data_IF_501094395902
#
_entry.id   IF_501094395902
#
_cell.length_a   1.000
_cell.length_b   1.000
_cell.length_c   1.000
_cell.angle_alpha   90.00
_cell.angle_beta   90.00
_cell.angle_gamma   90.00
#
_symmetry.space_group_name_H-M   'P 1'
#
loop_
_entity.id
_entity.type
_entity.pdbx_description
1 polymer ?
#
# COMPACT_ATOMS: atom_id res chain seq x y z
N UNK A 1 -22.59 13.00 -4.76
CA UNK A 1 -22.94 11.77 -2.92
C UNK A 1 -22.11 12.39 -2.02
N UNK A 2 -22.77 12.72 -0.91
CA UNK A 2 -21.91 12.96 -0.11
C UNK A 2 -20.89 11.55 0.44
N UNK A 3 -19.93 11.61 0.91
CA UNK A 3 -19.22 10.82 1.03
C UNK A 3 -18.58 10.74 2.63
N UNK A 4 -18.44 9.90 3.57
CA UNK A 4 -17.72 10.05 4.61
C UNK A 4 -16.60 8.87 4.67
N UNK A 5 -14.77 9.31 4.45
CA UNK A 5 -14.25 8.80 4.72
C UNK A 5 -14.13 8.12 6.28
N UNK A 6 -13.37 6.84 6.81
CA UNK A 6 -13.47 6.68 8.09
C UNK A 6 -12.12 5.65 8.30
N UNK A 7 -10.93 6.45 8.92
CA UNK A 7 -10.07 5.81 9.09
C UNK A 7 -8.99 6.15 9.80
N UNK A 8 -8.25 5.15 10.97
CA UNK A 8 -7.68 5.64 11.86
C UNK A 8 -6.67 6.43 11.67
N UNK A 9 -5.76 6.85 10.45
CA UNK A 9 -4.47 6.75 10.19
C UNK A 9 -4.99 7.88 8.63
N UNK A 10 -4.63 9.22 8.92
CA UNK A 10 -4.77 10.44 7.88
C UNK A 10 -3.25 10.93 7.64
N UNK A 11 -3.06 11.95 6.95
CA UNK A 11 -2.15 13.18 6.78
C UNK A 11 -2.24 13.58 8.32
N UNK A 12 -1.26 14.47 8.33
CA UNK A 12 0.53 14.32 8.04
C UNK A 12 0.96 13.18 8.11
N UNK A 13 0.32 12.32 8.87
CA UNK A 13 1.21 10.76 9.10
C UNK A 13 1.37 10.19 7.54
N UNK A 14 3.00 9.85 7.36
CA UNK A 14 2.78 9.35 5.74
C UNK A 14 2.67 7.72 6.11
N UNK A 15 1.96 7.21 5.23
CA UNK A 15 2.03 5.50 5.21
C UNK A 15 0.93 5.34 4.23
N UNK A 16 0.75 4.29 3.48
CA UNK A 16 0.28 3.71 2.32
C UNK A 16 -1.26 3.81 2.36
N UNK A 17 -1.75 3.74 3.62
CA UNK A 17 -3.22 3.95 3.57
C UNK A 17 -3.47 5.39 3.57
N UNK A 18 -2.88 6.36 4.42
CA UNK A 18 -2.95 7.38 4.09
C UNK A 18 -2.92 8.13 3.40
N UNK A 19 -2.21 7.67 2.05
CA UNK A 19 -1.64 8.77 1.16
C UNK A 19 -2.97 7.77 0.22
N UNK A 20 -3.57 6.75 -0.20
CA UNK A 20 -4.17 6.09 -0.57
C UNK A 20 -5.90 6.98 -0.41
N UNK A 21 -6.08 7.64 1.20
CA UNK A 21 -7.80 7.67 1.09
C UNK A 21 -7.09 8.91 0.88
N UNK A 22 -6.10 9.90 0.96
CA UNK A 22 -6.01 11.13 0.74
C UNK A 22 -5.78 11.56 -0.77
N UNK A 23 -5.72 10.95 -1.09
CA UNK A 23 -5.19 10.74 -3.07
C UNK A 23 -7.06 10.13 -3.49
N UNK A 24 -7.40 9.66 -2.99
CA UNK A 24 -9.02 9.20 -4.03
C UNK A 24 -10.08 9.72 -3.17
N UNK A 25 -9.62 10.79 -1.80
CA UNK A 25 -10.63 11.79 -1.34
C UNK A 25 -10.59 12.77 -2.21
N UNK A 26 -9.60 13.26 -2.79
CA UNK A 26 -9.22 14.66 -3.63
C UNK A 26 -10.09 14.28 -5.13
N UNK A 27 -9.83 12.71 -5.61
CA UNK A 27 -10.21 12.32 -7.09
C UNK A 27 -11.84 12.26 -6.88
N UNK A 28 -12.55 12.07 -6.07
CA UNK A 28 -13.94 11.87 -5.74
C UNK A 28 -14.72 13.31 -5.20
N UNK A 29 -13.74 14.37 -5.07
CA UNK A 29 -14.09 15.76 -5.15
C UNK A 29 -14.09 15.96 -6.64
N UNK A 30 -12.86 16.40 -6.68
CA UNK A 30 -12.75 16.52 -8.57
C UNK A 30 -13.95 15.91 -9.71
N UNK A 31 -14.25 14.79 -8.92
CA UNK A 31 -15.76 13.88 -9.76
C UNK A 31 -17.00 14.76 -8.90
N UNK A 32 -16.51 15.51 -8.55
CA UNK A 32 -18.30 16.37 -8.02
C UNK A 32 -18.88 15.38 -6.85
N UNK A 33 -18.31 14.92 -6.02
CA UNK A 33 -19.04 14.12 -4.89
C UNK A 33 -18.36 14.97 -3.90
N UNK A 34 -19.00 15.42 -2.57
CA UNK A 34 -18.75 15.53 -1.62
C UNK A 34 -18.22 15.00 -0.39
N UNK A 35 -16.66 15.35 -0.07
CA UNK A 35 -16.00 13.96 0.75
C UNK A 35 -15.88 14.71 2.34
N UNK A 36 -15.54 14.08 3.49
CA UNK A 36 -15.14 14.64 4.55
C UNK A 36 -14.24 13.65 4.86
N UNK A 37 -13.59 13.14 5.91
CA UNK A 37 -12.82 12.88 6.33
C UNK A 37 -12.93 12.56 7.87
N UNK A 38 -12.79 11.84 8.36
CA UNK A 38 -12.68 11.62 9.62
C UNK A 38 -11.99 10.40 10.19
N UNK A 39 -10.95 11.06 11.18
CA UNK A 39 -9.28 10.26 12.01
C UNK A 39 -9.03 10.47 12.83
N UNK A 40 -8.48 9.62 13.62
CA UNK A 40 -7.91 9.37 15.10
C UNK A 40 -6.35 10.85 14.44
N UNK A 41 -5.54 10.63 13.83
CA UNK A 41 -4.28 11.46 13.76
C UNK A 41 -4.69 12.83 13.54
N UNK A 42 -4.01 13.44 14.32
CA UNK A 42 -3.82 15.14 14.92
C UNK A 42 -3.45 15.94 13.38
N UNK A 43 -4.09 16.30 13.61
CA UNK A 43 -3.62 17.76 12.16
C UNK A 43 -2.74 19.26 12.85
N UNK A 44 -2.20 19.85 11.84
CA UNK A 44 -2.18 21.25 12.61
C UNK A 44 -2.97 21.94 13.19
N UNK A 45 -4.35 21.46 13.41
CA UNK A 45 -5.15 22.24 14.28
C UNK A 45 -5.31 21.64 15.96
N UNK A 46 -4.23 20.10 16.05
CA UNK A 46 -4.58 19.82 17.29
C UNK A 46 -5.60 18.29 17.01
N UNK A 47 -6.08 18.06 18.20
CA UNK A 47 -7.17 17.06 18.38
C UNK A 47 -8.65 17.66 18.56
N UNK A 48 -9.67 17.14 18.25
CA UNK A 48 -11.06 17.12 18.73
C UNK A 48 -11.39 18.67 17.46
N UNK A 49 -10.49 18.71 16.48
CA UNK A 49 -10.90 19.68 15.87
C UNK A 49 -10.98 19.72 14.24
N UNK A 50 -11.62 20.22 13.65
CA UNK A 50 -12.32 20.29 12.14
C UNK A 50 -10.85 20.86 11.28
N UNK A 51 -10.37 20.90 10.28
CA UNK A 51 -9.62 21.66 9.40
C UNK A 51 -10.20 21.30 7.87
N UNK A 52 -9.69 22.26 6.88
CA UNK A 52 -9.35 22.01 5.68
C UNK A 52 -8.12 21.68 5.22
N UNK A 53 -8.23 20.74 4.62
CA UNK A 53 -6.58 20.05 3.87
C UNK A 53 -7.22 19.83 2.37
N UNK A 54 -6.11 20.40 1.39
CA UNK A 54 -6.38 20.23 0.26
C UNK A 54 -8.12 20.44 -0.48
N UNK A 55 -8.79 21.28 0.29
CA UNK A 55 -10.62 21.61 -0.29
C UNK A 55 -11.62 20.54 0.68
N UNK A 56 -10.61 19.49 1.18
CA UNK A 56 -11.36 18.47 2.18
C UNK A 56 -11.43 18.91 3.43
N UNK A 57 -12.95 18.61 4.00
CA UNK A 57 -13.14 19.23 5.54
C UNK A 57 -12.30 17.43 6.27
N UNK A 58 -11.53 17.84 7.08
CA UNK A 58 -10.85 16.67 8.26
C UNK A 58 -11.36 16.71 9.43
N UNK A 59 -12.39 15.69 10.07
CA UNK A 59 -12.54 15.75 11.53
C UNK A 59 -11.42 15.23 12.32
N UNK A 60 -10.58 15.77 13.03
CA UNK A 60 -9.61 15.42 13.90
C UNK A 60 -10.15 14.59 15.41
N UNK A 61 -10.35 13.36 15.22
CA UNK A 61 -10.89 12.61 16.65
C UNK A 61 -10.23 12.46 17.63
N UNK A 62 -9.06 12.37 17.13
CA UNK A 62 -8.26 11.75 17.83
C UNK A 62 -7.95 12.60 19.85
N UNK A 63 -7.52 11.95 20.55
CA UNK A 63 -7.14 12.70 21.94
C UNK A 63 -5.60 12.32 22.39
N UNK A 64 -4.96 13.61 22.87
CA UNK A 64 -3.88 13.28 23.38
C UNK A 64 -3.11 12.27 24.37
N UNK A 65 -3.12 11.10 23.66
CA UNK A 65 -2.30 10.11 25.14
C UNK A 65 -0.96 9.54 24.89
N UNK A 66 -0.08 9.24 26.10
CA UNK A 66 1.08 8.85 26.68
C UNK A 66 1.06 8.27 24.85
N UNK A 67 2.47 8.32 24.76
CA UNK A 67 3.23 7.24 23.69
C UNK A 67 2.26 7.62 22.13
N UNK A 68 1.89 8.83 21.86
CA UNK A 68 1.33 8.65 20.67
C UNK A 68 0.46 7.78 20.58
N UNK A 69 -0.39 7.08 20.89
CA UNK A 69 -1.23 6.24 20.86
C UNK A 69 -2.79 6.84 19.67
N UNK A 70 -2.54 6.31 18.84
CA UNK A 70 -3.78 6.55 18.48
C UNK A 70 -5.24 5.66 18.64
N UNK A 71 -5.68 6.30 20.03
CA UNK A 71 -6.58 5.72 20.04
C UNK A 71 -7.66 7.12 20.82
N UNK A 72 -9.38 6.98 20.46
CA UNK A 72 -10.00 7.60 21.37
C UNK A 72 -11.23 6.32 21.65
N UNK A 73 -10.96 6.23 22.84
CA UNK A 73 -13.00 5.02 23.68
C UNK A 73 -13.98 5.81 23.13
N UNK A 74 -14.09 7.45 22.65
CA UNK A 74 -14.89 8.59 22.74
C UNK A 74 -15.35 9.04 21.60
N UNK A 75 -14.14 8.69 20.69
CA UNK A 75 -14.61 9.19 19.55
C UNK A 75 -15.81 9.15 18.28
N UNK A 76 -16.48 7.96 18.77
CA UNK A 76 -17.37 7.34 18.04
C UNK A 76 -18.76 8.43 18.98
N UNK A 77 -18.46 8.96 20.16
CA UNK A 77 -19.67 9.61 20.42
C UNK A 77 -19.94 10.80 19.69
N UNK A 78 -20.65 11.19 19.38
CA UNK A 78 -21.61 11.99 18.35
C UNK A 78 -21.41 11.92 17.29
N UNK A 79 -20.20 10.40 16.71
CA UNK A 79 -20.09 10.38 15.27
C UNK A 79 -21.76 9.92 14.63
N UNK A 80 -22.38 9.58 15.13
CA UNK A 80 -24.13 9.44 14.62
C UNK A 80 -24.38 10.87 13.82
N UNK A 81 -24.36 11.67 14.79
CA UNK A 81 -25.11 12.77 14.62
C UNK A 81 -24.34 13.70 13.37
N UNK A 82 -22.76 13.47 13.16
CA UNK A 82 -21.91 13.92 12.34
C UNK A 82 -21.65 13.25 11.17
N UNK A 83 -22.66 12.12 10.91
CA UNK A 83 -22.84 11.37 9.47
C UNK A 83 -24.57 10.93 9.42
N UNK A 84 -25.29 11.79 9.98
CA UNK A 84 -26.32 12.05 9.44
C UNK A 84 -26.38 12.92 8.14
N UNK A 85 -27.09 12.45 6.65
CA UNK A 85 -26.83 13.17 5.24
C UNK A 85 -25.91 12.87 4.73
N UNK A 86 -24.87 12.05 4.85
CA UNK A 86 -24.19 10.96 4.25
C UNK A 86 -24.82 10.08 3.61
N UNK A 87 -24.31 9.96 2.25
CA UNK A 87 -25.16 8.77 1.21
C UNK A 87 -24.56 8.00 1.43
N UNK A 88 -23.11 7.91 1.86
CA UNK A 88 -22.44 6.24 1.99
C UNK A 88 -20.90 7.01 3.15
N UNK A 89 -20.55 5.75 3.41
CA UNK A 89 -19.28 5.81 4.80
C UNK A 89 -18.44 4.46 4.03
N UNK A 90 -17.53 4.89 3.89
CA UNK A 90 -16.18 4.62 3.76
C UNK A 90 -14.99 4.04 4.37
N UNK A 91 -14.63 2.92 4.73
CA UNK A 91 -14.26 2.68 6.36
C UNK A 91 -12.60 1.70 5.70
N UNK A 92 -12.23 1.96 6.25
CA UNK A 92 -9.99 1.66 5.73
C UNK A 92 -9.61 1.06 7.04
N UNK A 93 -10.01 -0.27 6.48
CA UNK A 93 -9.40 -1.11 8.19
C UNK A 93 -7.90 -1.31 7.32
N UNK A 94 -7.02 -1.14 8.47
CA UNK A 94 -5.50 -1.70 9.32
C UNK A 94 -5.50 -2.99 9.08
N UNK A 95 -4.66 -3.61 9.58
CA UNK A 95 -4.65 -5.00 10.99
C UNK A 95 -5.01 -4.54 12.31
N UNK A 96 -4.46 -3.07 12.52
CA UNK A 96 -5.12 -2.81 13.98
C UNK A 96 -5.70 -1.57 14.03
N UNK A 97 -7.15 -1.33 13.83
CA UNK A 97 -7.84 -0.14 13.48
C UNK A 97 -9.24 -0.27 14.21
N UNK A 98 -8.93 0.27 15.21
CA UNK A 98 -9.98 0.02 16.50
C UNK A 98 -10.91 1.63 16.50
N UNK A 99 -10.64 2.58 15.92
CA UNK A 99 -11.60 3.20 15.50
C UNK A 99 -12.45 3.04 14.15
N UNK A 100 -11.70 2.76 12.93
CA UNK A 100 -12.73 1.98 11.46
C UNK A 100 -13.59 0.71 12.38
N UNK A 101 -12.89 -0.35 13.38
CA UNK A 101 -14.02 -1.13 13.66
C UNK A 101 -14.92 -0.36 14.21
N UNK A 102 -14.98 0.50 15.29
CA UNK A 102 -16.15 1.02 15.65
C UNK A 102 -16.77 1.65 14.78
N UNK A 103 -16.38 2.58 14.10
CA UNK A 103 -16.91 2.90 13.30
C UNK A 103 -18.00 2.11 12.51
N UNK A 104 -17.57 0.74 12.24
CA UNK A 104 -18.38 -0.23 11.27
C UNK A 104 -20.23 -0.61 12.78
N UNK A 105 -19.52 -0.67 13.92
CA UNK A 105 -20.97 -0.26 14.05
C UNK A 105 -21.56 0.65 15.02
N UNK A 106 -21.02 1.80 14.26
CA UNK A 106 -22.33 2.88 14.19
C UNK A 106 -22.93 2.91 12.82
N UNK A 107 -21.96 2.63 11.47
CA UNK A 107 -22.65 3.05 10.43
C UNK A 107 -24.15 1.81 10.37
N UNK A 108 -23.22 0.30 10.87
CA UNK A 108 -24.40 -0.54 10.81
C UNK A 108 -25.53 -0.26 11.51
N UNK A 109 -25.62 0.64 12.98
CA UNK A 109 -26.86 0.68 13.35
C UNK A 109 -27.46 1.72 12.82
N UNK A 110 -27.06 2.87 12.35
CA UNK A 110 -28.00 3.58 11.54
C UNK A 110 -28.53 3.11 10.08
N UNK A 111 -27.70 2.03 9.67
CA UNK A 111 -28.55 1.59 8.06
C UNK A 111 -27.84 2.50 6.98
N UNK A 112 -26.43 3.03 7.56
CA UNK A 112 -25.88 3.58 6.77
C UNK A 112 -25.29 2.98 5.53
N UNK A 113 -25.63 3.40 4.55
CA UNK A 113 -24.87 2.34 2.90
C UNK A 113 -23.11 2.67 3.47
N UNK A 114 -22.71 1.54 3.84
CA UNK A 114 -21.17 1.19 4.11
C UNK A 114 -20.47 0.20 3.12
N UNK A 115 -19.41 1.19 2.64
CA UNK A 115 -18.04 0.19 1.93
C UNK A 115 -16.99 -0.44 3.21
N UNK A 116 -16.05 -1.13 3.41
CA UNK A 116 -15.22 -1.59 4.07
C UNK A 116 -14.26 -1.81 2.95
N UNK A 117 -12.87 -1.03 3.26
CA UNK A 117 -11.92 -1.52 2.31
C UNK A 117 -10.70 -2.13 3.10
N UNK A 118 -10.39 -3.34 3.12
CA UNK A 118 -9.14 -3.93 4.34
C UNK A 118 -7.84 -3.62 2.97
N UNK A 119 -6.98 -2.71 3.80
CA UNK A 119 -5.31 -2.71 3.64
C UNK A 119 -4.64 -3.67 4.05
N UNK A 120 -4.65 -4.85 4.54
CA UNK A 120 -4.19 -5.80 5.37
C UNK A 120 -4.67 -7.36 4.78
N UNK A 121 -3.49 -8.13 4.91
CA UNK A 121 -3.69 -9.50 4.90
C UNK A 121 -3.80 -9.84 6.40
N UNK A 122 -5.23 -10.72 6.46
CA UNK A 122 -5.38 -11.38 7.86
C UNK A 122 -4.54 -12.80 8.23
N UNK A 123 -3.47 -12.49 7.72
CA UNK A 123 -2.66 -13.82 8.24
C UNK A 123 -2.75 -14.23 9.24
N UNK A 124 -2.17 -14.34 10.29
CA UNK A 124 -2.08 -15.07 11.63
C UNK A 124 -3.55 -14.80 12.57
N UNK A 125 -4.40 -13.23 12.50
CA UNK A 125 -5.36 -13.04 13.38
C UNK A 125 -6.41 -13.63 12.39
N UNK A 126 -6.84 -14.25 11.17
CA UNK A 126 -7.84 -14.91 10.58
C UNK A 126 -8.45 -15.74 11.53
N UNK A 127 -7.83 -16.49 12.23
CA UNK A 127 -8.91 -17.72 12.89
C UNK A 127 -9.77 -16.52 14.42
N UNK A 128 -8.85 -16.12 14.79
CA UNK A 128 -9.57 -14.75 16.06
C UNK A 128 -10.04 -14.08 15.17
N UNK A 129 -9.99 -13.28 14.24
CA UNK A 129 -11.22 -12.58 13.53
C UNK A 129 -12.46 -13.32 13.28
N UNK A 130 -12.05 -14.65 12.65
CA UNK A 130 -13.40 -15.75 12.33
C UNK A 130 -14.40 -15.68 13.80
N UNK A 131 -13.92 -15.99 14.85
CA UNK A 131 -13.83 -16.18 16.02
C UNK A 131 -15.02 -15.17 16.94
N UNK A 132 -14.27 -14.28 16.47
CA UNK A 132 -15.33 -12.69 16.98
C UNK A 132 -16.50 -12.81 16.32
N UNK A 133 -16.70 -12.88 14.91
CA UNK A 133 -17.93 -12.74 14.27
C UNK A 133 -17.91 -11.70 13.77
N UNK A 134 -17.13 -10.67 14.63
CA UNK A 134 -17.92 -9.54 13.68
C UNK A 134 -17.85 -9.51 12.66
N UNK A 135 -17.08 -9.59 11.85
CA UNK A 135 -16.63 -8.94 10.38
C UNK A 135 -18.02 -9.60 9.44
N UNK A 136 -18.64 -11.14 9.92
CA UNK A 136 -19.48 -11.67 9.81
C UNK A 136 -20.55 -10.91 9.59
N UNK A 137 -20.77 -10.14 10.93
CA UNK A 137 -22.29 -9.53 11.44
C UNK A 137 -22.08 -8.31 10.11
N UNK A 138 -21.08 -7.77 10.03
CA UNK A 138 -20.64 -6.34 9.15
C UNK A 138 -21.18 -6.32 8.33
N UNK A 139 -20.89 -7.65 7.50
CA UNK A 139 -21.18 -8.21 6.03
C UNK A 139 -22.75 -8.51 5.95
N UNK A 140 -23.47 -9.23 6.92
CA UNK A 140 -25.13 -9.64 7.30
C UNK A 140 -25.78 -8.25 7.19
N UNK A 141 -25.02 -7.37 7.58
CA UNK A 141 -25.73 -6.09 7.95
C UNK A 141 -26.07 -4.96 6.74
N UNK A 142 -25.27 -5.78 5.65
CA UNK A 142 -25.49 -5.30 4.25
C UNK A 142 -24.06 -4.63 4.06
N UNK A 143 -22.84 -4.37 4.71
CA UNK A 143 -22.18 -3.58 4.31
C UNK A 143 -20.92 -4.70 2.68
N UNK A 144 -20.56 -3.90 1.74
CA UNK A 144 -19.97 -3.69 0.97
C UNK A 144 -18.43 -4.07 1.43
N UNK A 145 -18.03 -5.13 1.63
CA UNK A 145 -16.97 -5.74 1.96
C UNK A 145 -15.82 -5.90 0.78
N UNK A 146 -14.50 -4.99 0.76
CA UNK A 146 -13.60 -5.51 -0.08
C UNK A 146 -12.27 -5.16 0.41
N UNK A 147 -10.89 -5.44 -0.37
CA UNK A 147 -9.63 -5.53 -0.24
C UNK A 147 -8.92 -5.07 -0.74
N UNK A 148 -8.18 -4.29 -1.00
CA UNK A 148 -7.50 -3.95 -2.10
C UNK A 148 -6.36 -5.03 -2.92
N UNK A 149 -6.45 -6.24 -2.63
CA UNK A 149 -5.63 -7.39 -3.67
C UNK A 149 -6.77 -8.34 -3.92
N UNK A 150 -6.71 -9.41 -4.28
CA UNK A 150 -7.38 -10.89 -3.93
C UNK A 150 -6.60 -11.71 -3.18
N UNK A 151 -5.38 -11.20 -2.65
CA UNK A 151 -4.68 -11.64 -1.69
C UNK A 151 -4.74 -11.44 -0.05
N UNK A 152 -5.17 -10.13 -0.15
CA UNK A 152 -5.89 -9.39 0.97
C UNK A 152 -7.39 -9.85 0.54
N UNK A 153 -8.12 -9.91 -0.22
CA UNK A 153 -9.83 -10.64 -0.01
C UNK A 153 -9.77 -12.25 0.16
N UNK A 154 -8.90 -12.81 -0.12
CA UNK A 154 -9.12 -14.58 -0.20
C UNK A 154 -8.86 -14.45 1.47
N UNK A 155 -8.55 -14.44 2.66
CA UNK A 155 -9.06 -14.68 3.99
C UNK A 155 -10.35 -13.95 4.50
N UNK A 156 -10.92 -12.72 3.65
CA UNK A 156 -12.12 -12.04 4.00
C UNK A 156 -12.97 -12.74 3.76
N UNK A 157 -13.34 -13.74 2.59
CA UNK A 157 -13.90 -14.71 2.24
C UNK A 157 -14.33 -16.00 2.67
N UNK A 158 -13.12 -16.03 3.26
CA UNK A 158 -13.22 -17.41 4.40
C UNK A 158 -13.88 -16.91 5.45
N UNK A 159 -14.20 -15.99 5.91
CA UNK A 159 -14.92 -15.40 6.91
C UNK A 159 -16.18 -14.56 6.52
N UNK A 160 -16.09 -14.43 5.76
CA UNK A 160 -17.79 -13.47 4.78
C UNK A 160 -18.67 -14.58 4.94
N UNK A 161 -20.11 -14.80 5.46
CA UNK A 161 -20.73 -15.38 4.63
C UNK A 161 -21.86 -14.55 4.45
N UNK A 162 -22.01 -14.17 3.00
CA UNK A 162 -23.02 -13.12 2.62
C UNK A 162 -22.52 -12.44 1.35
N UNK A 163 -23.09 -11.14 1.30
CA UNK A 163 -22.41 -10.51 -0.54
C UNK A 163 -20.63 -10.78 -0.52
N UNK A 164 -20.17 -11.32 -1.93
CA UNK A 164 -18.93 -11.84 -2.32
C UNK A 164 -17.99 -10.48 -1.98
N UNK A 165 -16.97 -10.72 -1.68
CA UNK A 165 -15.86 -9.79 -1.41
C UNK A 165 -15.24 -9.57 -2.18
N UNK A 166 -15.00 -8.32 -2.89
CA UNK A 166 -14.99 -7.66 -4.32
C UNK A 166 -13.12 -7.60 -3.89
N UNK A 167 -12.67 -6.57 -4.98
CA UNK A 167 -11.55 -6.03 -5.03
C UNK A 167 -11.42 -4.85 -5.42
N UNK A 168 -11.05 -3.60 -4.40
CA UNK A 168 -10.59 -2.05 -4.90
C UNK A 168 -9.38 -2.13 -4.78
N UNK A 169 -8.73 -1.52 -5.65
CA UNK A 169 -7.06 -1.66 -5.62
C UNK A 169 -6.77 -0.40 -4.99
N UNK A 170 -5.26 -0.29 -4.86
CA UNK A 170 -5.08 1.04 -4.00
C UNK A 170 -4.32 1.81 -5.62
N UNK A 171 -4.83 2.78 -6.03
CA UNK A 171 -4.76 3.71 -7.31
C UNK A 171 -3.20 4.38 -6.98
N UNK A 172 -2.54 4.54 -8.57
CA UNK A 172 -1.58 5.05 -8.87
C UNK A 172 -2.10 6.53 -9.80
N UNK A 173 -0.96 7.78 -9.52
CA UNK A 173 -1.01 8.63 -10.73
C UNK A 173 0.40 8.20 -11.84
N UNK A 174 -0.17 7.33 -12.91
CA UNK A 174 0.26 7.40 -13.67
C UNK A 174 1.49 8.62 -14.71
N UNK A 175 1.06 9.21 -14.61
CA UNK A 175 1.76 10.73 -15.00
C UNK A 175 2.83 11.02 -14.30
N UNK A 176 2.35 11.03 -13.19
CA UNK A 176 3.01 11.42 -11.92
C UNK A 176 4.36 10.77 -11.59
N UNK A 177 4.32 9.32 -12.19
CA UNK A 177 5.63 8.80 -11.81
C UNK A 177 6.48 8.24 -13.45
N UNK A 178 5.59 8.18 -14.20
CA UNK A 178 6.45 8.01 -15.40
C UNK A 178 7.14 9.04 -16.07
N UNK A 179 8.35 8.42 -16.22
CA UNK A 179 9.49 9.48 -16.54
C UNK A 179 9.44 9.80 -17.46
N UNK A 180 9.44 11.69 -17.92
CA UNK A 180 8.93 12.70 -19.08
C UNK A 180 9.91 12.57 -19.93
N UNK A 181 11.27 12.29 -19.61
CA UNK A 181 12.80 12.51 -20.43
C UNK A 181 13.03 10.86 -20.60
N UNK A 182 12.53 9.73 -20.99
CA UNK A 182 12.69 8.14 -20.95
C UNK A 182 14.22 7.69 -19.60
N UNK A 183 14.37 6.63 -20.24
CA UNK A 183 14.86 5.89 -19.00
C UNK A 183 16.55 6.09 -19.25
N UNK A 184 17.30 7.08 -19.03
CA UNK A 184 18.54 6.98 -19.13
C UNK A 184 19.39 5.63 -18.96
N UNK A 185 20.20 5.24 -20.54
CA UNK A 185 20.82 4.07 -20.18
C UNK A 185 21.76 4.05 -19.66
N UNK A 186 22.15 3.53 -18.52
CA UNK A 186 23.36 3.59 -17.38
C UNK A 186 23.82 2.20 -17.97
N UNK A 187 24.74 2.71 -18.89
CA UNK A 187 25.90 1.95 -19.45
C UNK A 187 27.29 1.70 -18.77
N UNK A 188 27.33 1.97 -17.65
CA UNK A 188 28.63 2.03 -17.31
C UNK A 188 29.27 0.38 -16.13
N UNK A 189 28.28 -0.61 -16.56
CA UNK A 189 28.32 -1.72 -16.17
C UNK A 189 27.89 -2.05 -15.08
N UNK A 190 27.43 -0.96 -14.44
CA UNK A 190 26.86 -1.07 -12.84
C UNK A 190 24.98 -1.54 -13.00
N UNK A 191 24.50 -2.34 -12.33
CA UNK A 191 23.13 -2.83 -12.20
C UNK A 191 23.20 -1.94 -10.46
N UNK A 192 21.51 -1.36 -10.86
CA UNK A 192 21.31 -0.89 -9.55
C UNK A 192 19.99 -1.76 -8.90
N UNK A 193 19.90 -2.29 -8.02
CA UNK A 193 18.54 -2.60 -7.17
C UNK A 193 17.93 -1.73 -6.37
N UNK A 194 16.88 -1.38 -6.35
CA UNK A 194 16.17 -0.56 -5.58
C UNK A 194 14.81 -1.09 -4.16
N UNK A 195 15.43 -0.53 -3.54
CA UNK A 195 13.47 -1.39 -2.66
C UNK A 195 13.36 -0.02 -1.81
N UNK A 196 12.52 0.21 -1.48
CA UNK A 196 11.63 1.28 -0.94
C UNK A 196 10.18 0.74 0.42
N UNK A 197 10.49 0.47 1.20
CA UNK A 197 10.00 0.13 2.45
C UNK A 197 10.05 0.51 4.05
N UNK A 198 9.19 0.10 4.54
CA UNK A 198 9.48 0.06 6.08
C UNK A 198 10.41 -0.78 6.10
N UNK A 199 11.82 -0.53 7.74
CA UNK A 199 12.29 -1.28 7.89
C UNK A 199 11.94 -2.41 9.05
N UNK A 200 11.01 -2.74 8.39
CA UNK A 200 10.40 -3.62 9.74
C UNK A 200 10.34 -5.66 8.96
N UNK A 201 10.44 -6.50 10.30
CA UNK A 201 11.02 -7.79 10.20
C UNK A 201 10.12 -8.39 9.08
N UNK A 202 8.94 -8.34 8.43
CA UNK A 202 7.93 -8.71 7.85
C UNK A 202 8.16 -7.87 6.39
N UNK A 203 8.66 -7.21 5.92
CA UNK A 203 9.21 -6.45 4.90
C UNK A 203 10.87 -7.13 4.45
N UNK A 204 11.29 -8.17 5.32
CA UNK A 204 12.54 -8.64 5.49
C UNK A 204 13.93 -8.06 4.61
N UNK A 205 13.96 -6.49 5.50
CA UNK A 205 15.22 -6.23 5.08
C UNK A 205 16.45 -6.49 5.20
N UNK A 206 16.37 -7.13 5.96
CA UNK A 206 18.15 -7.97 6.20
C UNK A 206 18.30 -9.69 5.26
N UNK A 207 16.82 -10.33 5.14
CA UNK A 207 17.49 -10.97 4.20
C UNK A 207 17.19 -10.42 2.61
N UNK A 208 16.89 -9.05 2.25
CA UNK A 208 17.46 -8.68 1.20
C UNK A 208 18.96 -8.19 1.23
N UNK A 209 19.17 -7.74 1.71
CA UNK A 209 20.98 -7.59 1.95
C UNK A 209 21.61 -8.98 1.77
N UNK A 210 21.37 -10.04 2.59
CA UNK A 210 21.77 -11.13 2.58
C UNK A 210 21.25 -11.89 0.63
N UNK A 211 20.57 -11.76 0.12
CA UNK A 211 20.09 -12.20 -1.06
C UNK A 211 20.97 -11.54 -2.14
N UNK A 212 21.20 -10.45 -2.00
CA UNK A 212 21.94 -9.57 -2.98
C UNK A 212 23.13 -9.96 -3.02
N UNK A 213 23.89 -10.21 -1.80
CA UNK A 213 25.14 -10.53 -1.22
C UNK A 213 25.40 -12.13 -2.37
N UNK A 214 23.99 -12.84 -2.39
CA UNK A 214 24.69 -14.01 -3.17
C UNK A 214 24.28 -13.41 -4.82
N UNK A 215 23.52 -12.47 -4.88
CA UNK A 215 23.62 -12.06 -5.95
C UNK A 215 24.65 -11.81 -6.52
N UNK A 216 25.71 -10.86 -5.88
CA UNK A 216 26.98 -10.19 -6.18
C UNK A 216 28.28 -11.42 -6.20
N UNK A 217 27.50 -12.35 -5.78
CA UNK A 217 28.89 -13.73 -6.08
C UNK A 217 28.79 -14.24 -7.02
N UNK A 218 27.58 -14.55 -6.85
CA UNK A 218 26.73 -15.03 -8.61
C UNK A 218 26.89 -14.39 -10.12
N UNK A 219 26.94 -12.95 -9.43
CA UNK A 219 27.10 -12.30 -10.93
C UNK A 219 28.80 -11.39 -11.16
N UNK A 220 30.04 -11.81 -11.00
CA UNK A 220 31.20 -10.93 -10.30
C UNK A 220 31.38 -10.24 -11.16
N UNK A 221 30.88 -10.09 -12.38
CA UNK A 221 31.40 -9.08 -13.78
C UNK A 221 30.21 -8.04 -13.86
N UNK A 222 29.13 -8.00 -13.04
CA UNK A 222 28.19 -6.89 -12.79
C UNK A 222 28.68 -6.41 -11.77
N UNK A 223 28.76 -5.00 -11.88
CA UNK A 223 29.03 -3.75 -10.81
C UNK A 223 27.14 -3.88 -9.79
N UNK A 224 26.87 -4.83 -8.78
CA UNK A 224 25.45 -4.80 -8.69
C UNK A 224 25.76 -3.91 -7.66
N UNK A 225 24.68 -3.15 -7.42
CA UNK A 225 24.56 -2.14 -6.21
C UNK A 225 23.49 -2.01 -5.30
N UNK A 226 22.95 -1.77 -4.58
CA UNK A 226 21.74 -1.87 -3.40
C UNK A 226 21.29 -0.56 -2.74
N UNK A 227 20.02 -0.08 -3.16
CA UNK A 227 19.85 1.08 -2.16
C UNK A 227 18.62 0.59 -1.65
N UNK A 228 18.76 0.67 -0.37
CA UNK A 228 17.05 0.38 0.64
C UNK A 228 16.62 1.96 1.38
N UNK A 229 15.30 2.54 0.89
CA UNK A 229 15.17 3.57 0.83
C UNK A 229 13.83 3.34 2.15
N UNK A 230 13.72 4.08 3.39
CA UNK A 230 12.91 3.95 4.55
C UNK A 230 13.86 3.94 5.53
N UNK A 231 12.91 3.70 6.82
CA UNK A 231 13.04 3.70 8.22
C UNK A 231 11.89 2.60 9.03
N UNK A 232 13.10 2.27 10.04
CA UNK A 232 12.05 0.93 10.99
C UNK A 232 12.85 0.76 12.03
N UNK A 233 12.06 0.15 12.80
CA UNK A 233 12.98 -0.91 13.86
C UNK A 233 14.00 -1.95 13.16
N UNK A 234 14.17 -2.21 12.06
CA UNK A 234 15.11 -3.29 11.91
C UNK A 234 16.39 -2.56 11.40
N UNK A 235 16.34 -1.07 10.98
CA UNK A 235 17.39 -0.49 10.59
C UNK A 235 18.87 -0.98 11.39
N UNK A 236 19.07 -1.16 12.35
CA UNK A 236 20.24 -1.66 13.21
C UNK A 236 20.66 -3.40 12.66
N UNK A 237 19.53 -3.44 12.56
CA UNK A 237 19.76 -5.08 12.46
C UNK A 237 20.41 -4.97 10.89
N UNK A 238 19.98 -4.45 10.00
CA UNK A 238 20.36 -4.80 8.67
C UNK A 238 21.69 -3.76 8.06
N UNK A 239 21.95 -2.51 9.37
CA UNK A 239 23.64 -2.19 9.41
C UNK A 239 24.28 -2.84 9.59
N UNK A 240 24.52 -3.84 10.53
CA UNK A 240 24.63 -5.17 11.17
C UNK A 240 25.31 -6.11 10.32
N UNK A 241 24.18 -5.92 9.74
CA UNK A 241 24.29 -7.38 8.39
C UNK A 241 25.30 -6.42 7.50
N UNK A 242 25.15 -5.62 7.21
CA UNK A 242 25.98 -4.54 5.41
C UNK A 242 27.43 -4.83 6.27
N UNK A 243 27.47 -4.28 7.79
CA UNK A 243 28.84 -4.51 7.94
C UNK A 243 29.52 -6.14 7.96
N UNK A 244 28.67 -7.16 8.69
CA UNK A 244 29.05 -8.52 8.59
C UNK A 244 29.54 -8.88 7.09
N UNK A 245 28.76 -8.30 6.21
CA UNK A 245 29.01 -8.65 4.93
C UNK A 245 30.08 -8.10 3.77
N UNK A 246 31.05 -6.91 4.74
CA UNK A 246 31.45 -6.24 4.14
C UNK A 246 30.76 -5.62 3.25
N UNK A 247 29.81 -4.86 2.84
CA UNK A 247 28.89 -4.55 1.91
C UNK A 247 29.13 -3.25 2.24
N UNK A 248 29.47 -2.10 2.92
CA UNK A 248 29.10 -0.93 2.95
C UNK A 248 29.98 -0.01 1.40
N UNK A 249 30.69 -0.93 0.33
CA UNK A 249 30.75 -0.19 -0.57
C UNK A 249 30.01 -0.17 -1.62
N UNK A 250 28.74 -0.96 -1.82
CA UNK A 250 27.77 -1.35 -2.98
C UNK A 250 26.32 -1.71 -1.63
N UNK A 251 26.05 -1.41 -0.93
CA UNK A 251 24.75 -1.25 -0.11
C UNK A 251 24.26 0.08 0.63
N UNK A 252 23.75 1.16 0.01
CA UNK A 252 23.42 2.39 0.48
C UNK A 252 22.03 2.16 1.20
N UNK A 253 21.94 2.74 2.77
CA UNK A 253 20.66 3.23 3.37
C UNK A 253 20.38 4.24 3.71
N UNK A 254 20.23 5.46 2.58
CA UNK A 254 20.06 7.02 2.97
C UNK A 254 18.60 7.27 4.10
N UNK A 255 17.78 6.38 4.31
CA UNK A 255 16.54 6.19 5.01
C UNK A 255 15.60 6.45 4.61
N UNK A 256 14.84 6.96 5.48
CA UNK A 256 12.90 7.94 4.44
C UNK A 256 13.66 9.21 3.75
N UNK A 257 12.78 8.78 2.29
CA UNK A 257 12.84 10.20 1.36
C UNK A 257 11.71 10.66 1.03
N UNK A 258 11.72 11.83 0.49
CA UNK A 258 10.74 12.73 -0.07
C UNK A 258 10.11 11.58 -1.21
N UNK A 259 8.82 12.17 -1.82
CA UNK A 259 8.15 11.34 -2.88
C UNK A 259 8.99 11.89 -4.47
N UNK A 260 9.39 12.92 -4.33
CA UNK A 260 10.28 13.49 -5.25
C UNK A 260 11.41 12.77 -5.54
N UNK A 261 12.18 12.53 -4.50
CA UNK A 261 13.68 12.17 -4.04
C UNK A 261 13.47 10.70 -4.83
N UNK A 262 12.45 10.05 -4.26
CA UNK A 262 11.70 8.42 -4.49
C UNK A 262 11.77 8.31 -5.74
N UNK A 263 10.81 9.35 -6.35
CA UNK A 263 11.10 9.28 -7.89
C UNK A 263 12.25 9.43 -9.02
N UNK A 264 13.03 10.21 -8.81
CA UNK A 264 15.09 10.39 -8.46
C UNK A 264 15.43 8.95 -8.76
N UNK A 265 15.03 8.64 -7.49
CA UNK A 265 16.26 6.99 -7.02
C UNK A 265 16.01 6.33 -8.44
N UNK A 266 14.35 6.00 -8.56
CA UNK A 266 13.61 4.95 -9.08
C UNK A 266 14.35 5.30 -10.76
N UNK A 267 14.25 6.53 -11.11
CA UNK A 267 14.70 6.77 -12.66
C UNK A 267 16.15 6.34 -12.74
N UNK A 268 16.93 6.57 -11.34
CA UNK A 268 18.38 6.09 -11.71
C UNK A 268 18.87 4.55 -11.16
N UNK A 269 17.78 4.03 -10.94
CA UNK A 269 18.02 2.51 -10.87
C UNK A 269 17.39 1.66 -11.93
N UNK A 270 17.63 0.33 -12.10
CA UNK A 270 17.97 -0.73 -13.04
C UNK A 270 16.45 -1.78 -12.80
N UNK A 271 16.46 -2.33 -11.39
CA UNK A 271 15.36 -2.98 -10.75
C UNK A 271 15.02 -2.65 -9.50
N UNK A 272 13.70 -2.96 -9.35
CA UNK A 272 13.22 -2.54 -7.70
C UNK A 272 12.71 -3.99 -7.33
N UNK A 273 13.07 -4.66 -6.21
CA UNK A 273 13.35 -5.33 -5.31
C UNK A 273 12.27 -5.61 -3.93
N UNK A 274 11.46 -6.22 -3.82
CA UNK A 274 10.35 -6.66 -2.68
C UNK A 274 10.46 -7.94 -2.29
N UNK A 275 11.39 -8.17 -1.42
CA UNK A 275 11.62 -9.38 -0.73
C UNK A 275 10.07 -9.58 0.73
N UNK A 276 9.27 -9.27 0.70
CA UNK A 276 7.95 -9.58 1.29
C UNK A 276 7.51 -10.32 0.99
N UNK A 277 7.14 -11.30 2.06
CA UNK A 277 6.33 -12.20 1.42
C UNK A 277 4.61 -12.09 1.52
N UNK A 278 4.53 -11.35 3.07
CA UNK A 278 3.46 -11.04 3.35
C UNK A 278 3.72 -9.57 2.87
N UNK A 279 2.61 -9.00 1.66
CA UNK A 279 2.74 -7.90 1.19
C UNK A 279 0.91 -7.84 0.29
N UNK A 280 0.05 -7.06 1.46
CA UNK A 280 -1.30 -6.47 0.51
C UNK A 280 -1.82 -5.98 -0.10
N UNK A 281 -0.35 -5.09 -0.77
CA UNK A 281 -0.65 -4.58 -2.45
C UNK A 281 0.82 -4.14 -2.84
N UNK A 282 1.92 -3.18 -2.40
CA UNK A 282 2.46 -3.03 -2.36
C UNK A 282 3.22 -1.65 -3.68
N UNK A 283 2.48 -0.76 -2.93
CA UNK A 283 2.25 0.27 -3.61
C UNK A 283 3.83 0.89 -3.80
N UNK A 284 4.77 0.62 -3.04
CA UNK A 284 5.76 1.12 -4.51
C UNK A 284 6.19 0.23 -5.20
N UNK A 285 6.37 -0.69 -5.23
CA UNK A 285 6.91 -1.95 -6.26
C UNK A 285 5.72 -1.04 -7.49
N UNK A 286 4.84 -0.95 -7.34
CA UNK A 286 3.81 -0.16 -8.48
C UNK A 286 4.14 1.02 -8.72
N UNK A 287 4.36 1.77 -8.03
CA UNK A 287 5.29 3.35 -8.52
C UNK A 287 6.95 3.21 -9.11
N UNK A 288 7.21 1.72 -8.26
CA UNK A 288 8.63 1.47 -9.45
C UNK A 288 8.21 1.05 -11.10
N UNK A 289 7.25 0.05 -11.06
CA UNK A 289 6.59 -0.12 -12.08
C UNK A 289 6.36 0.83 -13.34
N UNK A 290 5.70 1.46 -12.54
CA UNK A 290 5.34 2.57 -13.77
C UNK A 290 6.63 3.68 -13.84
N UNK A 291 7.44 3.45 -12.89
CA UNK A 291 8.78 4.26 -13.28
C UNK A 291 9.43 3.65 -14.14
N UNK A 292 9.09 2.66 -15.14
CA UNK A 292 9.65 2.00 -15.90
C UNK A 292 10.60 0.38 -15.31
N UNK A 293 10.48 0.40 -14.09
CA UNK A 293 11.59 -0.66 -13.72
C UNK A 293 10.66 -2.31 -13.49
N UNK A 294 11.36 -3.30 -14.34
CA UNK A 294 11.93 -4.56 -13.88
C UNK A 294 11.33 -4.76 -12.07
N UNK A 295 10.11 -4.95 -11.64
CA UNK A 295 9.84 -5.65 -10.51
C UNK A 295 10.33 -7.16 -9.88
N UNK A 296 10.69 -7.12 -8.51
CA UNK A 296 10.46 -8.50 -8.45
C UNK A 296 10.31 -8.72 -7.03
N UNK A 297 9.21 -9.84 -7.26
CA UNK A 297 8.32 -9.92 -5.48
C UNK A 297 8.03 -11.20 -5.90
N UNK A 298 7.42 -11.34 -4.73
CA UNK A 298 6.95 -12.67 -4.18
C UNK A 298 5.67 -13.28 -4.91
N UNK A 299 5.41 -14.34 -4.81
CA UNK A 299 4.43 -15.42 -5.24
C UNK A 299 2.91 -15.25 -4.09
N UNK A 300 2.22 -14.92 -4.45
CA UNK A 300 1.23 -15.09 -3.43
C UNK A 300 1.43 -13.72 -2.65
N UNK A 301 1.95 -12.72 -3.02
CA UNK A 301 1.87 -11.14 -2.49
C UNK A 301 0.99 -10.38 -3.25
N UNK A 302 0.19 -8.99 -2.70
CA UNK A 302 -0.54 -8.34 -4.09
C UNK A 302 0.23 -7.96 -5.15
N UNK A 303 1.91 -7.98 -5.12
CA UNK A 303 2.69 -7.48 -6.36
C UNK A 303 1.88 -8.19 -7.64
N UNK A 304 1.74 -9.33 -7.47
CA UNK A 304 1.18 -10.29 -8.23
C UNK A 304 -0.55 -9.57 -9.22
N UNK A 305 -0.72 -8.78 -8.37
CA UNK A 305 -1.63 -7.47 -9.40
C UNK A 305 -1.52 -7.23 -10.33
N UNK A 306 -0.25 -6.67 -10.51
CA UNK A 306 0.12 -6.08 -11.25
C UNK A 306 1.81 -6.07 -12.10
N UNK A 307 2.06 -7.29 -11.47
CA UNK A 307 3.44 -7.83 -12.49
C UNK A 307 3.09 -9.28 -12.79
N UNK A 308 3.25 -9.49 -13.88
CA UNK A 308 3.30 -10.95 -14.87
C UNK A 308 4.30 -11.33 -14.96
N UNK A 309 4.72 -12.61 -14.13
CA UNK A 309 6.38 -13.04 -14.67
C UNK A 309 6.70 -13.23 -15.95
N UNK A 310 7.79 -13.19 -15.66
CA UNK A 310 8.87 -13.11 -17.52
C UNK A 310 8.42 -11.75 -18.36
N UNK A 311 7.03 -11.07 -18.04
CA UNK A 311 6.72 -10.26 -18.95
C UNK A 311 7.29 -8.64 -18.65
N UNK A 312 7.01 -8.43 -17.17
CA UNK A 312 7.21 -6.92 -16.61
C UNK A 312 7.96 -7.20 -15.66
N UNK A 313 7.74 -8.01 -14.76
CA UNK A 313 9.23 -8.53 -13.89
C UNK A 313 9.32 -9.68 -13.51
N UNK A 314 9.84 -10.04 -11.91
CA UNK A 314 9.67 -11.71 -11.91
C UNK A 314 9.05 -11.96 -10.48
N UNK A 315 8.02 -12.80 -10.10
CA UNK A 315 7.52 -13.42 -8.98
C UNK A 315 8.30 -14.63 -8.15
N UNK A 316 9.08 -14.58 -7.63
CA UNK A 316 9.49 -15.96 -6.83
C UNK A 316 8.91 -16.13 -5.89
N UNK A 317 9.04 -17.75 -5.87
CA UNK A 317 7.93 -18.80 -4.55
C UNK A 317 8.96 -18.69 -3.11
N UNK A 318 10.24 -18.89 -3.48
CA UNK A 318 10.78 -18.85 -2.24
C UNK A 318 12.01 -18.04 -2.46
N UNK A 319 13.37 -17.94 -1.15
CA UNK A 319 14.17 -16.84 -1.10
C UNK A 319 15.67 -17.72 -2.24
N UNK A 320 16.00 -18.76 -2.51
CA UNK A 320 16.75 -19.61 -3.68
C UNK A 320 15.76 -18.75 -4.78
N UNK A 321 15.08 -18.63 -5.52
CA UNK A 321 14.51 -18.22 -6.63
C UNK A 321 14.80 -16.93 -6.83
N UNK A 322 14.15 -16.09 -5.35
CA UNK A 322 14.28 -14.76 -5.70
C UNK A 322 15.83 -14.51 -6.06
N UNK A 323 17.01 -14.98 -5.21
CA UNK A 323 18.39 -14.90 -5.82
C UNK A 323 18.22 -15.17 -7.38
N UNK A 324 17.72 -16.61 -7.65
CA UNK A 324 18.04 -16.70 -9.25
C UNK A 324 17.57 -15.75 -9.87
N UNK A 325 16.73 -14.74 -9.77
CA UNK A 325 15.72 -13.76 -10.29
C UNK A 325 16.16 -12.62 -10.71
N UNK A 326 17.24 -12.42 -8.98
CA UNK A 326 17.67 -11.05 -9.66
C UNK A 326 18.92 -11.67 -9.95
N UNK A 327 19.54 -12.59 -10.09
CA UNK A 327 20.69 -12.81 -10.55
C UNK A 327 20.58 -12.73 -12.53
N UNK A 328 19.88 -13.42 -12.72
CA UNK A 328 19.26 -13.12 -14.50
C UNK A 328 18.92 -11.74 -14.82
N UNK A 329 18.52 -10.83 -13.88
CA UNK A 329 18.17 -9.43 -14.27
C UNK A 329 19.84 -8.72 -13.74
N UNK A 330 20.86 -9.08 -13.05
CA UNK A 330 22.46 -8.97 -12.66
C UNK A 330 22.64 -8.97 -14.39
N UNK A 331 22.85 -10.50 -14.77
CA UNK A 331 23.66 -10.58 -15.66
C UNK A 331 23.34 -10.52 -17.17
N UNK A 332 21.90 -10.54 -18.05
CA UNK A 332 20.99 -10.21 -18.85
C UNK A 332 20.27 -9.25 -19.11
N UNK A 333 21.44 -8.11 -19.62
CA UNK A 333 20.73 -6.58 -19.74
C UNK A 333 19.49 -6.37 -21.03
N UNK A 334 19.62 -7.73 -21.85
CA UNK A 334 18.24 -7.51 -22.80
C UNK A 334 17.01 -8.11 -22.36
N UNK A 335 17.00 -9.02 -21.09
CA UNK A 335 16.02 -9.42 -20.14
C UNK A 335 15.39 -7.67 -19.30
N UNK A 336 16.14 -7.32 -19.26
CA UNK A 336 16.26 -5.70 -18.29
C UNK A 336 15.13 -4.83 -19.06
N UNK A 337 15.88 -4.80 -20.56
CA UNK A 337 15.34 -3.96 -21.81
C UNK A 337 14.12 -4.00 -21.78
N UNK A 338 14.18 -5.57 -21.88
CA UNK A 338 12.47 -5.91 -22.57
C UNK A 338 11.58 -5.53 -21.63
N UNK A 339 12.11 -5.54 -20.13
CA UNK A 339 10.98 -5.22 -19.40
C UNK A 339 10.93 -4.28 -18.89
N UNK A 340 11.67 -3.26 -19.39
CA UNK A 340 11.31 -1.84 -18.74
C UNK A 340 10.87 -1.35 -20.14
N UNK A 341 11.20 -1.72 -21.29
CA UNK A 341 10.82 -1.04 -22.37
C UNK A 341 8.61 -1.59 -22.51
N UNK A 342 8.75 -2.89 -21.68
CA UNK A 342 7.26 -2.98 -21.40
C UNK A 342 6.31 -2.26 -20.36
N UNK A 343 6.89 -2.04 -19.51
CA UNK A 343 6.57 -1.14 -17.92
C UNK A 343 6.42 0.27 -18.58
N UNK A 344 7.11 0.87 -19.71
CA UNK A 344 7.23 2.11 -19.71
C UNK A 344 5.74 2.48 -20.85
N UNK A 345 5.62 0.94 -21.71
CA UNK A 345 4.35 0.86 -22.82
C UNK A 345 2.90 0.95 -21.95
N UNK A 346 2.87 0.15 -20.83
CA UNK A 346 1.68 -0.36 -20.32
C UNK A 346 1.58 0.13 -19.36
N UNK A 347 0.31 0.76 -18.99
CA UNK A 347 -0.40 1.33 -17.93
C UNK A 347 -1.01 0.27 -17.01
N UNK A 348 -0.48 0.32 -15.87
CA UNK A 348 -1.49 -0.92 -14.63
C UNK A 348 -2.72 -0.55 -14.95
N UNK A 349 -3.79 -1.83 -14.82
CA UNK A 349 -4.93 -1.03 -14.31
C UNK A 349 -5.05 -0.62 -13.10
N UNK A 350 -4.36 -0.17 -12.36
CA UNK A 350 -4.39 0.99 -11.15
C UNK A 350 -4.12 2.18 -11.37
N UNK A 351 -4.76 2.52 -12.27
CA UNK A 351 -4.81 4.47 -12.47
C UNK A 351 -5.72 4.50 -12.08
N UNK A 352 -5.51 5.79 -11.37
CA UNK A 352 -6.76 6.47 -10.55
C UNK A 352 -8.06 6.71 -11.66
N UNK A 353 -8.43 6.97 -12.42
CA UNK A 353 -9.71 6.78 -13.18
C UNK A 353 -10.45 5.67 -13.13
N UNK A 354 -9.46 4.30 -12.89
CA UNK A 354 -10.23 2.63 -12.77
C UNK A 354 -10.38 2.57 -11.57
N UNK A 355 -9.44 3.05 -10.51
CA UNK A 355 -9.95 3.14 -9.26
C UNK A 355 -11.00 4.02 -8.72
N UNK A 356 -11.09 5.00 -9.11
CA UNK A 356 -12.55 5.89 -8.83
C UNK A 356 -13.72 5.22 -8.89
N UNK A 357 -13.61 4.88 -10.14
CA UNK A 357 -14.87 3.94 -11.15
C UNK A 357 -15.13 3.13 -10.29
N UNK A 358 -14.03 2.05 -9.83
CA UNK A 358 -14.46 1.03 -9.32
C UNK A 358 -14.50 1.04 -7.79
N UNK A 359 -14.42 2.47 -7.04
CA UNK A 359 -15.22 3.01 -5.92
C UNK A 359 -16.21 3.54 -5.75
N UNK A 360 -16.80 4.13 -6.72
CA UNK A 360 -17.77 4.74 -7.32
C UNK A 360 -19.05 3.50 -7.36
N UNK A 361 -18.06 2.38 -8.01
CA UNK A 361 -19.24 1.05 -8.14
C UNK A 361 -19.69 0.26 -6.65
N UNK A 362 -18.36 0.14 -5.80
CA UNK A 362 -18.58 -0.16 -4.68
C UNK A 362 -19.18 0.50 -3.79
N UNK A 363 -19.80 2.39 -3.54
CA UNK A 363 -20.61 2.70 -3.52
C UNK A 363 -22.09 2.52 -3.58
N UNK A 364 -22.31 2.36 -4.65
CA UNK A 364 -23.64 1.56 -5.57
C UNK A 364 -23.86 0.43 -5.11
N UNK A 365 -22.97 -0.64 -4.96
CA UNK A 365 -23.40 -1.59 -4.18
C UNK A 365 -23.80 -1.77 -2.67
N UNK A 366 -23.25 -1.06 -2.01
CA UNK A 366 -23.08 -0.92 -0.29
C UNK A 366 -24.92 0.25 -0.59
N UNK A 367 -25.14 1.14 -1.43
CA UNK A 367 -26.82 1.42 -1.41
C UNK A 367 -27.51 0.12 -1.67
N UNK A 368 -27.39 -0.53 -2.50
CA UNK A 368 -28.00 -1.49 -3.02
C UNK A 368 -28.27 -2.57 -1.74
N UNK A 369 -26.98 -2.89 -0.90
CA UNK A 369 -27.00 -4.26 0.20
C UNK A 369 -27.95 -3.13 1.50
N UNK A 370 -27.91 -1.95 1.39
CA UNK A 370 -28.40 -1.19 2.74
C UNK A 370 -29.89 -1.17 2.94
N UNK A 371 -30.44 -1.08 1.33
CA UNK A 371 -31.68 -1.25 1.11
C UNK A 371 -32.48 -2.16 1.10
#
# INVERSE_FOLDING_TARGET
MRIAMLTDCYLPRLGGIEVQVADLSARLVARGHEVEVFTLTPGAVGFGQTETLDGIRVHRLGVRLPRQLLVNPLATRGLRAQLEGFDVAHIHMGVVSPFASDCGFVTSRMGLPTTMTWHCVLDKAESAVRAAGIVRRWAQSGMAMNAVSDVAATPLRRIVDGPPVTVLPNGIDVDAWRPTSGRPLLGDGVVRFVSAMRLEARKRPVQLVEAMAKVRAAAPRAGVRLEILGEGSERAKVERTVDRLGAKDWVSLPGRVPRDTLKERYAASDVFVSPSVLESFGIAALEARVAGLPVVGRVGSGISEFVTDDVNGFLANDDEELVRRLTTLAVHPSVRSRMTAYNLKTDPAQGWDQVVQAAEAEYARARALAG
#
